data_IF_255246597348
#
_entry.id   IF_255246597348
#
_cell.length_a   1.000
_cell.length_b   1.000
_cell.length_c   1.000
_cell.angle_alpha   90.00
_cell.angle_beta   90.00
_cell.angle_gamma   90.00
#
_symmetry.space_group_name_H-M   'P 1'
#
loop_
_entity.id
_entity.type
_entity.pdbx_description
1 polymer ?
#
# COMPACT_ATOMS: atom_id res chain seq x y z
N UNK A 1 -10.50 26.92 -35.69
CA UNK A 1 -10.05 25.39 -35.01
C UNK A 1 -9.71 26.19 -33.30
N UNK A 2 -11.00 25.75 -32.39
CA UNK A 2 -10.57 26.05 -31.36
C UNK A 2 -9.49 25.44 -30.39
N UNK A 3 -9.04 26.55 -29.67
CA UNK A 3 -7.90 26.46 -28.53
C UNK A 3 -8.15 25.14 -27.49
N UNK A 4 -8.08 23.91 -28.01
CA UNK A 4 -8.16 23.04 -26.85
C UNK A 4 -7.83 23.04 -26.20
N UNK A 5 -7.70 23.05 -24.92
CA UNK A 5 -7.07 22.54 -23.41
C UNK A 5 -7.07 21.24 -23.68
N UNK A 6 -5.54 20.31 -23.41
CA UNK A 6 -5.24 19.68 -23.56
C UNK A 6 -4.85 19.08 -22.15
N UNK A 7 -5.12 18.23 -21.33
CA UNK A 7 -4.52 17.90 -20.03
C UNK A 7 -3.60 16.52 -20.47
N UNK A 8 -2.27 16.57 -19.64
CA UNK A 8 -0.93 15.51 -19.91
C UNK A 8 -0.80 15.23 -18.41
N UNK A 9 -0.55 13.90 -18.04
CA UNK A 9 0.05 13.11 -17.15
C UNK A 9 1.12 13.05 -17.22
N UNK A 10 1.73 13.65 -16.03
CA UNK A 10 3.59 14.04 -15.62
C UNK A 10 3.55 13.03 -14.85
N UNK A 11 4.80 12.62 -15.11
CA UNK A 11 5.51 11.64 -13.74
C UNK A 11 5.45 12.47 -12.47
N UNK A 12 5.44 12.47 -11.26
CA UNK A 12 5.43 12.73 -10.10
C UNK A 12 7.22 12.63 -9.42
N UNK A 13 8.13 12.40 -10.30
CA UNK A 13 9.65 11.95 -9.73
C UNK A 13 10.37 10.53 -9.19
N UNK A 14 10.68 10.98 -8.24
CA UNK A 14 11.06 9.81 -6.79
C UNK A 14 9.95 9.37 -6.25
N UNK A 15 9.07 8.18 -6.14
CA UNK A 15 7.89 8.02 -5.47
C UNK A 15 9.13 7.14 -4.06
N UNK A 16 8.74 7.16 -2.58
CA UNK A 16 9.12 6.54 -1.56
C UNK A 16 8.14 5.85 -1.52
N UNK A 17 8.13 4.40 -1.49
CA UNK A 17 7.37 3.27 -1.09
C UNK A 17 7.44 2.81 0.27
N UNK A 18 7.09 2.85 1.27
CA UNK A 18 7.20 2.19 2.89
C UNK A 18 6.23 0.70 2.85
N UNK A 19 6.04 -0.24 2.69
CA UNK A 19 5.39 -1.67 2.46
C UNK A 19 5.82 -2.30 3.90
N UNK A 20 4.43 -2.94 4.40
CA UNK A 20 4.05 -3.91 5.39
C UNK A 20 4.33 -5.48 4.96
N UNK A 21 4.78 -5.63 6.56
CA UNK A 21 4.90 -7.20 6.21
C UNK A 21 3.48 -7.82 6.04
N UNK A 22 2.87 -7.75 5.84
CA UNK A 22 1.55 -9.28 6.17
C UNK A 22 1.56 -9.53 5.02
N UNK A 23 1.31 -8.53 3.77
CA UNK A 23 1.00 -9.44 2.24
C UNK A 23 2.51 -8.97 1.52
N UNK A 24 3.93 -9.34 1.97
CA UNK A 24 4.64 -8.76 1.42
C UNK A 24 5.10 -7.77 -0.55
N UNK A 25 4.11 -9.43 -0.60
CA UNK A 25 4.77 -8.91 -2.67
C UNK A 25 3.30 -8.33 -2.70
N UNK A 26 2.38 -8.62 -2.54
CA UNK A 26 1.01 -7.65 -2.88
C UNK A 26 0.91 -6.32 -2.27
N UNK A 27 1.39 -6.14 -1.54
CA UNK A 27 1.46 -4.26 -0.61
C UNK A 27 2.93 -3.59 -0.74
N UNK A 28 3.60 -4.40 -1.23
CA UNK A 28 4.79 -3.44 -1.55
C UNK A 28 5.22 -3.48 -3.06
N UNK A 29 5.22 -5.20 -3.79
CA UNK A 29 5.90 -5.33 -5.23
C UNK A 29 4.90 -4.62 -6.43
N UNK A 30 3.35 -5.00 -6.02
CA UNK A 30 2.49 -4.63 -6.85
C UNK A 30 2.05 -2.86 -6.71
N UNK A 31 2.41 -2.15 -5.54
CA UNK A 31 2.14 -0.74 -6.03
C UNK A 31 3.91 -0.26 -6.46
N UNK A 32 4.74 -0.28 -6.52
CA UNK A 32 6.20 -0.46 -7.22
C UNK A 32 5.93 -0.28 -8.70
N UNK A 33 5.42 -1.56 -9.44
CA UNK A 33 5.21 -1.87 -10.87
C UNK A 33 3.99 -0.47 -11.46
N UNK A 34 2.81 -0.14 -11.20
CA UNK A 34 2.45 0.74 -11.72
C UNK A 34 3.21 2.45 -11.31
N UNK A 35 4.20 2.79 -10.53
CA UNK A 35 5.00 3.54 -9.90
C UNK A 35 6.08 3.86 -11.59
N UNK A 36 6.37 2.56 -11.55
CA UNK A 36 7.45 2.65 -12.72
C UNK A 36 6.86 3.28 -14.15
N UNK A 37 5.85 2.27 -14.50
CA UNK A 37 4.97 2.16 -16.03
C UNK A 37 4.28 3.52 -15.61
N UNK A 38 4.21 4.39 -14.69
CA UNK A 38 4.06 5.89 -14.95
C UNK A 38 5.58 7.00 -14.81
N UNK A 39 6.64 6.15 -15.24
CA UNK A 39 7.28 6.85 -15.69
C UNK A 39 8.22 7.30 -14.59
N UNK A 40 8.13 7.16 -13.28
CA UNK A 40 8.81 7.25 -11.83
C UNK A 40 10.11 6.49 -11.42
N UNK A 41 11.13 6.96 -10.71
CA UNK A 41 11.81 6.21 -10.13
C UNK A 41 11.49 5.40 -8.82
N UNK A 42 11.54 4.85 -7.74
CA UNK A 42 11.50 4.13 -6.86
C UNK A 42 12.41 3.72 -5.51
N UNK A 43 12.16 4.39 -4.97
CA UNK A 43 12.82 4.13 -3.59
C UNK A 43 12.11 3.34 -2.26
N UNK A 44 12.38 1.98 -2.15
CA UNK A 44 11.24 1.04 -1.60
C UNK A 44 11.93 0.61 -0.43
N UNK A 45 11.03 1.08 0.78
CA UNK A 45 11.43 0.40 1.81
C UNK A 45 10.70 -0.78 2.49
N UNK A 46 10.65 -1.82 2.29
CA UNK A 46 9.60 -3.15 2.95
C UNK A 46 10.51 -2.99 4.65
N UNK A 47 9.42 -3.65 5.13
CA UNK A 47 9.29 -4.09 6.56
C UNK A 47 10.75 -4.91 6.66
N UNK A 48 11.51 -4.99 7.56
CA UNK A 48 12.56 -5.38 7.97
C UNK A 48 12.55 -6.94 7.68
N UNK A 49 11.41 -7.97 8.27
CA UNK A 49 11.06 -8.64 8.72
C UNK A 49 10.70 -9.74 7.07
N UNK A 50 10.31 -9.14 6.29
CA UNK A 50 9.66 -9.90 5.12
C UNK A 50 10.69 -9.17 4.12
N UNK A 51 11.49 -8.64 3.95
CA UNK A 51 12.36 -7.75 2.65
C UNK A 51 13.21 -8.82 1.85
N UNK A 52 12.90 -9.77 2.28
CA UNK A 52 13.40 -10.79 1.37
C UNK A 52 12.92 -11.16 -0.27
N UNK A 53 11.16 -10.99 0.26
CA UNK A 53 10.70 -10.64 -1.09
C UNK A 53 10.51 -10.02 -1.76
N UNK A 54 10.89 -8.75 -1.41
CA UNK A 54 10.79 -7.50 -2.51
C UNK A 54 12.34 -7.66 -2.75
N UNK A 55 13.65 -8.24 -2.16
CA UNK A 55 14.78 -8.05 -2.51
C UNK A 55 14.75 -9.10 -4.01
N UNK A 56 13.86 -10.02 -3.88
CA UNK A 56 13.68 -11.44 -4.79
C UNK A 56 12.70 -10.71 -6.36
N UNK A 57 11.89 -10.18 -6.00
CA UNK A 57 11.30 -9.53 -6.77
C UNK A 57 12.04 -8.59 -7.44
N UNK A 58 12.83 -7.89 -6.74
CA UNK A 58 13.78 -6.70 -8.22
C UNK A 58 14.58 -7.73 -8.56
N UNK A 59 14.92 -8.42 -8.04
CA UNK A 59 16.33 -9.39 -9.29
C UNK A 59 15.29 -10.15 -9.79
N UNK A 60 14.24 -10.39 -10.10
CA UNK A 60 13.88 -11.26 -11.37
C UNK A 60 13.12 -10.02 -12.18
N UNK A 61 12.46 -8.72 -11.82
CA UNK A 61 12.58 -7.98 -12.33
C UNK A 61 13.66 -6.94 -13.24
N UNK A 62 14.74 -6.87 -12.64
CA UNK A 62 16.35 -6.97 -13.00
C UNK A 62 16.78 -7.46 -14.29
N UNK A 63 16.27 -8.80 -13.68
CA UNK A 63 16.77 -10.47 -15.07
C UNK A 63 15.80 -9.89 -16.29
N UNK A 64 14.26 -9.60 -16.04
CA UNK A 64 13.31 -9.48 -17.34
C UNK A 64 13.91 -8.11 -17.97
N UNK A 65 14.74 -6.73 -17.55
CA UNK A 65 15.30 -5.91 -18.03
C UNK A 65 14.57 -4.37 -17.35
N UNK A 66 14.27 -4.62 -16.00
CA UNK A 66 14.24 -3.02 -15.42
C UNK A 66 15.64 -2.74 -15.23
N UNK A 67 15.88 -1.56 -15.77
CA UNK A 67 17.07 -0.51 -15.25
C UNK A 67 17.29 -0.59 -13.93
N UNK A 68 18.18 -1.42 -12.42
CA UNK A 68 18.45 -1.32 -11.72
C UNK A 68 18.15 -0.17 -10.76
N UNK A 69 18.67 0.99 -11.05
CA UNK A 69 18.78 2.58 -10.84
C UNK A 69 17.54 2.87 -10.26
N UNK A 70 16.13 2.36 -11.42
CA UNK A 70 14.79 2.70 -11.62
C UNK A 70 13.98 2.23 -10.23
N UNK A 71 14.42 1.19 -9.34
CA UNK A 71 13.98 0.78 -8.47
C UNK A 71 14.66 0.14 -7.60
N UNK A 72 15.30 1.19 -6.47
CA UNK A 72 16.37 1.01 -5.01
C UNK A 72 15.23 0.30 -3.87
N UNK A 73 16.68 -0.54 -3.28
CA UNK A 73 15.33 -1.10 -2.18
C UNK A 73 16.61 -0.77 -0.87
N UNK A 74 15.96 -0.32 0.63
CA UNK A 74 16.79 0.42 1.39
C UNK A 74 15.94 -0.56 2.69
N UNK A 75 16.48 -1.39 3.48
CA UNK A 75 16.23 -2.11 4.25
C UNK A 75 17.24 -1.40 5.27
N UNK A 76 15.69 -1.21 6.67
CA UNK A 76 16.40 -0.79 8.15
C UNK A 76 15.31 -0.50 9.01
N UNK A 77 15.50 0.11 10.11
CA UNK A 77 14.49 0.34 11.09
C UNK A 77 13.50 1.66 10.56
N UNK A 78 12.41 2.10 10.84
CA UNK A 78 11.71 2.61 10.59
C UNK A 78 12.43 4.46 10.75
N UNK A 79 12.83 4.31 12.41
CA UNK A 79 12.94 5.69 12.83
C UNK A 79 14.76 5.92 12.02
N UNK A 80 15.15 5.11 11.46
CA UNK A 80 16.75 5.45 10.73
C UNK A 80 16.49 5.86 9.50
N UNK A 81 15.85 5.00 8.33
CA UNK A 81 15.58 5.28 7.18
C UNK A 81 13.98 6.00 6.64
N UNK A 82 13.17 6.22 7.48
CA UNK A 82 11.76 6.98 7.39
C UNK A 82 12.12 8.00 6.97
N UNK A 83 12.33 9.11 7.90
CA UNK A 83 12.56 10.05 7.71
C UNK A 83 13.04 10.77 6.01
N UNK A 84 15.18 10.36 6.22
CA UNK A 84 15.56 10.48 5.33
C UNK A 84 14.91 9.89 3.92
N UNK A 85 14.09 8.89 3.80
CA UNK A 85 13.06 8.71 2.73
C UNK A 85 11.94 9.96 2.23
N UNK A 86 11.23 10.39 3.49
CA UNK A 86 10.28 11.23 3.04
C UNK A 86 10.93 12.72 2.78
N UNK A 87 12.33 13.19 3.33
CA UNK A 87 12.92 14.34 2.79
C UNK A 87 13.02 14.61 1.51
N UNK A 88 13.30 13.59 0.52
CA UNK A 88 14.12 12.68 -0.20
C UNK A 88 13.26 12.48 -1.86
N UNK A 89 11.77 12.10 -1.28
CA UNK A 89 10.65 11.55 -2.18
C UNK A 89 10.13 12.87 -2.99
N UNK A 90 9.56 12.68 -4.31
CA UNK A 90 8.52 13.76 -4.62
C UNK A 90 7.04 13.62 -4.18
N UNK A 91 6.39 12.26 -4.32
CA UNK A 91 5.16 11.35 -3.89
C UNK A 91 5.33 10.09 -2.27
N UNK A 92 4.86 10.26 -1.52
CA UNK A 92 4.77 9.12 -0.57
C UNK A 92 3.58 8.35 -0.54
N UNK A 93 4.05 6.51 -1.00
CA UNK A 93 3.29 5.68 -0.76
C UNK A 93 3.44 4.98 0.90
N UNK A 94 2.22 5.02 1.32
CA UNK A 94 2.90 4.17 2.78
C UNK A 94 1.53 3.31 3.32
N UNK A 95 1.39 2.11 3.30
CA UNK A 95 1.06 0.98 3.75
C UNK A 95 1.02 0.44 5.33
N UNK A 96 0.01 0.43 6.20
CA UNK A 96 0.78 0.59 7.43
C UNK A 96 -0.61 0.87 8.68
N UNK A 97 0.14 1.18 9.85
CA UNK A 97 -0.60 1.90 10.86
C UNK A 97 -0.98 3.23 10.63
N UNK A 98 -2.38 3.72 11.35
CA UNK A 98 -3.06 5.10 11.52
C UNK A 98 -1.92 6.04 11.93
N UNK A 99 -1.51 5.59 13.52
CA UNK A 99 -0.38 6.62 13.99
C UNK A 99 0.88 6.61 13.08
N UNK A 100 1.49 5.62 12.25
CA UNK A 100 2.46 5.98 11.17
C UNK A 100 2.03 6.74 9.89
N UNK A 101 0.84 6.14 9.75
CA UNK A 101 0.35 6.91 8.78
C UNK A 101 0.39 9.02 9.06
N UNK A 102 -0.24 9.16 10.00
CA UNK A 102 0.01 10.65 10.17
C UNK A 102 0.96 11.03 10.36
N UNK A 103 2.07 10.36 11.05
CA UNK A 103 3.14 11.18 11.28
C UNK A 103 3.97 11.03 9.71
N UNK A 104 3.82 10.64 8.74
CA UNK A 104 4.25 10.93 7.07
C UNK A 104 3.14 11.45 6.71
N UNK A 105 1.91 11.62 6.72
CA UNK A 105 1.48 13.12 6.22
C UNK A 105 1.79 13.96 6.94
N UNK A 106 1.89 14.22 8.50
CA UNK A 106 2.21 15.80 8.68
C UNK A 106 3.87 15.80 8.14
N UNK A 107 4.30 14.72 7.77
CA UNK A 107 6.47 15.11 7.42
C UNK A 107 5.84 15.83 5.79
N UNK A 108 5.12 14.37 4.47
CA UNK A 108 4.75 15.10 3.43
C UNK A 108 4.60 16.19 3.34
N UNK A 109 3.63 16.76 4.33
CA UNK A 109 2.84 18.08 4.12
C UNK A 109 4.08 19.62 4.50
N UNK A 110 5.02 18.97 5.20
CA UNK A 110 5.94 19.94 5.75
C UNK A 110 6.90 20.25 4.51
N UNK A 111 6.85 19.56 3.79
CA UNK A 111 7.50 19.58 2.23
C UNK A 111 6.90 19.56 1.07
N UNK A 112 5.01 19.98 1.16
CA UNK A 112 4.27 20.29 0.29
C UNK A 112 4.18 19.01 -1.25
N UNK A 113 4.71 18.17 -0.66
CA UNK A 113 4.89 16.45 -1.55
C UNK A 113 3.45 16.13 -1.03
N UNK A 114 2.93 15.09 -2.25
CA UNK A 114 1.65 14.25 -2.32
C UNK A 114 2.30 13.22 -1.08
N UNK A 115 0.70 12.38 -0.77
CA UNK A 115 0.94 10.83 0.17
C UNK A 115 -0.19 10.29 -0.68
N UNK A 116 -0.01 8.61 -0.66
CA UNK A 116 -1.08 8.16 -0.66
C UNK A 116 -0.98 6.88 0.75
N UNK A 117 -2.15 6.70 1.27
CA UNK A 117 -2.17 5.85 2.49
C UNK A 117 -3.27 5.33 3.01
N UNK A 118 -2.12 3.73 2.53
CA UNK A 118 -3.64 2.67 3.06
C UNK A 118 -3.28 2.11 4.60
N UNK A 119 -4.30 2.49 5.53
CA UNK A 119 -3.82 2.68 6.75
C UNK A 119 -4.86 1.64 7.39
N UNK A 120 -5.30 1.48 8.94
CA UNK A 120 -6.21 0.20 9.46
C UNK A 120 -7.72 0.55 9.28
N UNK A 121 -7.47 -0.40 8.48
CA UNK A 121 -9.35 -0.43 8.63
C UNK A 121 -10.36 -1.22 10.00
N UNK A 122 -11.11 -1.25 9.80
CA UNK A 122 -12.37 -1.86 10.93
C UNK A 122 -13.66 -2.56 10.18
N UNK A 123 -13.52 -3.55 9.42
CA UNK A 123 -14.07 -3.61 8.24
C UNK A 123 -15.80 -4.82 8.65
N UNK A 124 -17.00 -4.29 9.14
CA UNK A 124 -17.99 -4.86 8.73
C UNK A 124 -18.65 -6.21 7.87
N UNK A 125 -18.91 -6.91 8.58
CA UNK A 125 -19.77 -7.57 7.74
C UNK A 125 -21.06 -7.71 7.83
N UNK A 126 -22.06 -7.57 6.95
CA UNK A 126 -23.81 -7.27 7.07
C UNK A 126 -24.16 -8.72 6.50
N UNK A 127 -24.80 -9.33 7.34
CA UNK A 127 -25.69 -10.50 6.50
C UNK A 127 -26.76 -9.92 6.84
N UNK A 128 -27.86 -9.88 6.13
CA UNK A 128 -29.43 -9.56 5.64
C UNK A 128 -30.30 -10.92 5.53
N UNK A 129 -31.12 -10.49 6.39
CA UNK A 129 -32.20 -11.69 6.74
C UNK A 129 -32.61 -12.89 5.57
N UNK A 130 -32.32 -12.20 3.85
CA UNK A 130 -32.47 -12.74 2.70
C UNK A 130 -31.21 -13.54 2.70
N UNK A 131 -30.01 -13.43 3.02
CA UNK A 131 -28.68 -14.02 2.86
C UNK A 131 -28.82 -15.19 3.05
N UNK A 132 -28.01 -16.22 1.62
CA UNK A 132 -27.53 -17.59 1.93
C UNK A 132 -26.62 -17.78 3.09
N UNK A 133 -27.18 -18.05 4.05
CA UNK A 133 -26.37 -18.50 5.82
C UNK A 133 -25.00 -19.19 4.77
N UNK A 134 -25.03 -20.37 4.47
CA UNK A 134 -23.71 -21.20 3.97
C UNK A 134 -22.55 -20.54 3.22
N UNK A 135 -23.22 -19.72 2.05
CA UNK A 135 -22.21 -18.75 1.45
C UNK A 135 -21.96 -17.96 2.47
N UNK A 136 -22.56 -17.26 3.57
CA UNK A 136 -22.06 -15.87 4.58
C UNK A 136 -21.47 -16.55 5.38
N UNK A 137 -21.48 -17.82 6.22
CA UNK A 137 -20.52 -18.57 7.04
C UNK A 137 -18.82 -18.72 6.33
N UNK A 138 -19.29 -19.54 4.80
CA UNK A 138 -17.79 -19.83 4.22
C UNK A 138 -16.80 -18.38 4.27
N UNK A 139 -18.05 -16.88 3.72
CA UNK A 139 -17.73 -15.65 3.30
C UNK A 139 -16.34 -15.12 4.71
N UNK A 140 -17.29 -15.24 5.17
CA UNK A 140 -17.16 -14.78 7.21
C UNK A 140 -15.62 -15.43 7.01
N UNK A 141 -15.88 -16.98 7.45
CA UNK A 141 -14.42 -17.61 7.34
C UNK A 141 -13.15 -17.17 6.68
N UNK A 142 -13.50 -16.79 5.55
CA UNK A 142 -12.37 -16.71 4.81
C UNK A 142 -11.85 -15.49 4.99
N UNK A 143 -13.25 -14.74 5.37
CA UNK A 143 -12.64 -12.94 5.48
C UNK A 143 -12.07 -12.24 6.80
N UNK A 144 -12.55 -13.46 8.32
CA UNK A 144 -11.58 -13.45 8.95
C UNK A 144 -10.20 -13.91 9.24
N UNK A 145 -10.27 -15.31 8.68
CA UNK A 145 -8.95 -15.84 9.05
C UNK A 145 -7.50 -15.74 7.76
N UNK A 146 -8.20 -15.60 6.68
CA UNK A 146 -7.10 -15.25 5.71
C UNK A 146 -6.00 -14.95 6.21
N UNK A 147 -4.81 -15.34 6.35
CA UNK A 147 -3.38 -14.65 6.98
C UNK A 147 -3.63 -14.70 8.28
N UNK A 148 -4.01 -15.27 8.58
CA UNK A 148 -4.55 -15.61 10.00
C UNK A 148 -5.03 -14.37 10.91
N UNK A 149 -5.82 -13.63 9.82
CA UNK A 149 -6.70 -12.06 10.19
C UNK A 149 -5.55 -11.30 10.32
N UNK A 150 -4.40 -11.13 10.04
CA UNK A 150 -3.39 -10.12 9.71
C UNK A 150 -3.73 -9.24 8.25
N UNK A 151 -4.75 -8.89 8.22
CA UNK A 151 -5.02 -8.22 6.67
C UNK A 151 -5.92 -6.99 7.18
N UNK A 152 -5.48 -5.59 6.50
CA UNK A 152 -6.12 -4.40 6.30
C UNK A 152 -7.98 -4.65 6.01
N UNK A 153 -8.03 -5.65 5.21
CA UNK A 153 -9.29 -5.88 4.69
C UNK A 153 -10.02 -7.00 5.58
N UNK A 154 -9.06 -7.69 6.44
CA UNK A 154 -9.72 -8.32 7.63
C UNK A 154 -11.56 -7.87 7.76
N UNK A 155 -12.11 -9.22 8.15
CA UNK A 155 -13.14 -8.78 8.83
C UNK A 155 -13.40 -9.20 10.29
N UNK A 156 -13.72 -8.03 11.08
CA UNK A 156 -13.53 -7.57 12.65
C UNK A 156 -14.68 -8.07 13.37
N UNK A 157 -15.73 -7.91 12.62
CA UNK A 157 -17.00 -7.95 12.82
C UNK A 157 -18.40 -8.05 11.98
N UNK A 158 -19.09 -8.75 12.69
CA UNK A 158 -20.37 -9.56 12.44
C UNK A 158 -21.77 -8.61 12.61
N UNK A 159 -22.34 -7.84 12.04
CA UNK A 159 -23.25 -7.07 12.49
C UNK A 159 -24.39 -7.44 12.06
N UNK A 160 -25.43 -8.02 12.78
CA UNK A 160 -27.13 -8.35 12.26
C UNK A 160 -27.59 -6.79 11.40
N UNK A 161 -27.90 -7.19 10.13
CA UNK A 161 -29.10 -6.14 9.57
C UNK A 161 -29.42 -4.89 11.09
N UNK A 162 -29.49 -3.75 11.10
CA UNK A 162 -30.21 -2.90 12.26
C UNK A 162 -31.36 -3.16 10.95
N UNK A 163 -32.55 -3.97 11.47
CA UNK A 163 -33.75 -3.81 10.97
C UNK A 163 -34.55 -3.13 12.19
N UNK A 164 -34.44 -1.94 12.44
CA UNK A 164 -35.31 -1.11 13.45
C UNK A 164 -34.58 0.24 13.04
N UNK A 165 -35.18 1.04 12.07
CA UNK A 165 -34.70 2.82 12.04
C UNK A 165 -36.10 2.81 11.06
#
# INVERSE_FOLDING_TARGET
MGDGEFLYLATVGVVGIISPWNYPLSLGVCDIIPALLAGNAVVHKPDTQTALTALRARELLVEAGLDPALWQIVVGEPATVGQPLIDHADHICFTGSTGAGRKIAEAAARRLIGCTLELAGKNPMLVLDDADLDKAAKGAARACFSTAGQLCLSTEGTAPALVDT
#
